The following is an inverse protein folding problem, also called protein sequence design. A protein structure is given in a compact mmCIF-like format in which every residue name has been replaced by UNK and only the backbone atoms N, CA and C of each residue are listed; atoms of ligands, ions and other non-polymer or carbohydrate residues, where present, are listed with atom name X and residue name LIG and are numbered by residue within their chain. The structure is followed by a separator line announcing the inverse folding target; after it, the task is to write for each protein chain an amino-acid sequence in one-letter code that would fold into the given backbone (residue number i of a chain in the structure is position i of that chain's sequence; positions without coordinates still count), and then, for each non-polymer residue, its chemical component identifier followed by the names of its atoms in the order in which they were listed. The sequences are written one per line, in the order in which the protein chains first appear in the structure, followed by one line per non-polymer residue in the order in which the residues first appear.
data_IF_402440983676
#
_entry.id   IF_402440983676
#
_cell.length_a   1.000
_cell.length_b   1.000
_cell.length_c   1.000
_cell.angle_alpha   90.00
_cell.angle_beta   90.00
_cell.angle_gamma   90.00
#
_symmetry.space_group_name_H-M   'P 1'
#
loop_
_entity.id
_entity.type
_entity.pdbx_description
1 polymer ?
#
# COMPACT_ATOMS: atom_id res chain seq x y z
N UNK A 1 -2.50 -18.65 -9.08
CA UNK A 1 -3.25 -18.84 -8.78
C UNK A 1 -4.39 -17.83 -8.49
N UNK A 2 -5.08 -17.90 -8.81
CA UNK A 2 -6.64 -16.56 -9.48
C UNK A 2 -6.83 -16.06 -8.11
N UNK A 3 -6.23 -15.53 -7.94
CA UNK A 3 -7.12 -13.92 -7.17
C UNK A 3 -8.21 -13.77 -7.06
N UNK A 4 -9.44 -13.58 -6.85
CA UNK A 4 -10.44 -13.05 -7.24
C UNK A 4 -10.41 -11.92 -6.34
N UNK A 5 -10.24 -10.56 -7.26
CA UNK A 5 -10.00 -9.37 -6.98
C UNK A 5 -11.40 -9.17 -6.54
N UNK A 6 -11.25 -8.34 -5.39
CA UNK A 6 -12.28 -7.79 -4.77
C UNK A 6 -12.91 -6.34 -5.40
N UNK A 7 -14.37 -6.69 -5.17
CA UNK A 7 -14.72 -5.65 -6.07
C UNK A 7 -15.46 -4.42 -4.86
N UNK A 8 -14.89 -3.66 -5.21
CA UNK A 8 -15.00 -2.48 -4.13
C UNK A 8 -15.99 -1.42 -5.07
N UNK A 9 -17.01 -0.80 -3.80
CA UNK A 9 -18.13 0.16 -4.67
C UNK A 9 -16.82 1.23 -4.62
N UNK A 10 -17.12 2.43 -5.80
CA UNK A 10 -16.42 3.47 -6.35
C UNK A 10 -15.57 4.44 -5.21
N UNK A 11 -16.69 4.63 -4.23
CA UNK A 11 -16.45 5.06 -2.62
C UNK A 11 -15.56 4.84 -2.11
N UNK A 12 -15.10 3.56 -2.08
CA UNK A 12 -14.13 3.14 -1.17
C UNK A 12 -12.94 2.68 -2.09
N UNK A 13 -12.93 2.85 -3.14
CA UNK A 13 -11.88 2.52 -4.37
C UNK A 13 -10.84 3.77 -4.23
N UNK A 14 -11.63 4.59 -3.77
CA UNK A 14 -10.84 6.62 -4.15
C UNK A 14 -10.28 6.23 -2.48
N UNK A 15 -10.79 5.71 -1.06
CA UNK A 15 -9.96 5.71 -0.47
C UNK A 15 -8.82 5.09 -0.59
N UNK A 16 -8.76 3.87 -0.88
CA UNK A 16 -7.44 3.30 -1.53
C UNK A 16 -6.56 3.67 -1.98
N UNK A 17 -7.30 3.90 -2.81
CA UNK A 17 -6.14 4.58 -3.96
C UNK A 17 -5.49 6.16 -3.64
N UNK A 18 -6.14 6.83 -2.80
CA UNK A 18 -5.42 7.87 -1.63
C UNK A 18 -4.45 7.44 -0.84
N UNK A 19 -4.78 6.04 -0.21
CA UNK A 19 -3.62 5.17 0.23
C UNK A 19 -2.63 4.81 -0.51
N UNK A 20 -3.18 4.64 -1.78
CA UNK A 20 -1.77 4.05 -2.64
C UNK A 20 -0.75 5.78 -2.46
N UNK A 21 -1.63 6.21 -3.12
CA UNK A 21 -0.91 7.72 -3.69
C UNK A 21 -0.28 8.27 -2.30
N UNK A 22 -0.80 8.26 -1.17
CA UNK A 22 0.11 8.62 -0.06
C UNK A 22 0.94 7.84 0.58
N UNK A 23 1.71 6.71 0.00
CA UNK A 23 2.65 5.36 -0.16
C UNK A 23 3.64 5.96 -1.04
N UNK A 24 3.03 6.60 -2.26
CA UNK A 24 4.05 6.71 -3.48
C UNK A 24 4.54 7.92 -2.93
N UNK A 25 3.92 9.38 -2.51
CA UNK A 25 4.51 10.00 -1.71
C UNK A 25 5.65 9.99 -0.71
N UNK A 26 5.24 8.88 0.36
CA UNK A 26 6.39 8.73 1.26
C UNK A 26 7.31 8.20 0.71
N UNK A 27 7.72 6.99 -0.34
CA UNK A 27 8.49 7.22 -0.74
C UNK A 27 9.47 8.31 -1.84
N UNK A 28 8.61 8.98 -2.43
CA UNK A 28 9.39 10.28 -3.37
C UNK A 28 10.06 10.93 -2.12
N UNK A 29 9.18 11.12 -1.02
CA UNK A 29 9.79 12.35 -0.08
C UNK A 29 11.15 11.61 0.38
N UNK A 30 11.53 10.61 0.23
CA UNK A 30 12.50 9.55 0.57
C UNK A 30 13.44 9.30 -0.06
N UNK A 31 13.42 10.08 -1.23
CA UNK A 31 14.39 9.47 -2.82
C UNK A 31 14.19 8.42 -2.75
N UNK A 32 13.51 7.02 -2.60
CA UNK A 32 13.77 5.79 -3.05
C UNK A 32 13.09 5.64 -4.10
N UNK A 33 13.83 4.69 -5.47
CA UNK A 33 13.58 4.26 -6.57
C UNK A 33 12.44 3.40 -6.73
N UNK A 34 11.60 3.04 -7.10
CA UNK A 34 10.76 1.86 -7.08
C UNK A 34 11.17 0.53 -7.37
N UNK A 35 12.45 0.73 -7.81
CA UNK A 35 13.27 -0.59 -7.84
C UNK A 35 13.65 -1.25 -6.63
N UNK A 36 14.51 0.09 -5.92
CA UNK A 36 15.17 -0.21 -4.54
C UNK A 36 13.89 -0.75 -3.68
N UNK A 37 12.53 0.02 -3.32
CA UNK A 37 11.55 -0.13 -2.25
C UNK A 37 10.95 -1.51 -2.82
N UNK A 38 10.64 -2.25 -4.25
CA UNK A 38 10.35 -3.39 -4.76
C UNK A 38 11.41 -4.74 -4.28
N UNK A 39 13.01 -4.45 -4.44
CA UNK A 39 13.58 -5.43 -4.28
C UNK A 39 13.67 -5.65 -2.66
N UNK A 40 13.51 -4.61 -1.86
CA UNK A 40 13.82 -5.14 -0.49
C UNK A 40 12.46 -5.08 0.23
N UNK A 41 11.16 -4.98 -0.60
CA UNK A 41 9.99 -5.01 -0.35
C UNK A 41 9.71 -6.87 -0.53
N UNK A 42 10.39 -7.29 -1.16
CA UNK A 42 10.73 -8.71 -1.73
C UNK A 42 9.39 -8.68 -2.65
N UNK A 43 9.15 -7.81 -3.69
CA UNK A 43 8.25 -7.98 -4.79
C UNK A 43 8.64 -7.06 -5.81
N UNK A 44 7.81 -7.81 -7.09
CA UNK A 44 8.08 -7.29 -7.92
C UNK A 44 7.33 -5.42 -8.00
N UNK A 45 8.24 -5.25 -9.10
CA UNK A 45 8.13 -3.58 -9.84
C UNK A 45 6.46 -3.31 -9.91
N UNK A 46 5.70 -4.20 -10.51
CA UNK A 46 4.22 -4.22 -11.02
C UNK A 46 3.98 -4.24 -9.85
N UNK A 47 3.64 -5.08 -8.69
CA UNK A 47 2.98 -5.02 -7.87
C UNK A 47 3.26 -3.74 -6.85
N UNK A 48 4.54 -3.13 -6.93
CA UNK A 48 5.16 -1.76 -6.12
C UNK A 48 3.84 -0.81 -6.53
N UNK A 49 3.56 -0.63 -7.96
CA UNK A 49 2.66 0.06 -8.46
C UNK A 49 1.17 0.25 -8.33
N UNK A 50 0.88 -1.21 -8.35
CA UNK A 50 -0.01 -1.79 -8.18
C UNK A 50 -0.59 -1.09 -6.78
N UNK A 51 0.34 -1.42 -5.26
CA UNK A 51 0.21 -0.70 -4.50
C UNK A 51 -0.05 1.03 -4.41
N UNK A 52 1.20 1.42 -5.11
CA UNK A 52 0.98 3.00 -4.99
C UNK A 52 -0.62 3.41 -5.75
N UNK A 53 -1.36 2.79 -6.28
CA UNK A 53 -2.27 3.05 -7.02
C UNK A 53 -3.70 2.53 -6.25
N UNK A 54 -3.41 1.80 -4.98
CA UNK A 54 -4.48 1.61 -4.07
C UNK A 54 -5.17 -0.08 -4.75
N UNK A 55 -4.48 -0.69 -5.39
CA UNK A 55 -5.08 -2.14 -5.57
C UNK A 55 -5.71 -3.21 -4.94
N UNK A 56 -7.17 -2.98 -5.23
CA UNK A 56 -7.54 -3.90 -3.85
C UNK A 56 -7.29 -5.31 -3.90
N UNK A 57 -6.81 -5.86 -5.43
CA UNK A 57 -6.41 -7.08 -5.84
C UNK A 57 -4.97 -7.30 -4.75
N UNK A 58 -4.33 -6.63 -4.46
CA UNK A 58 -2.88 -6.70 -3.38
C UNK A 58 -3.60 -6.98 -1.95
N UNK A 59 -2.58 -8.16 -1.97
CA UNK A 59 -2.79 -8.40 -0.28
C UNK A 59 -2.12 -7.44 0.59
N UNK A 60 -3.18 -7.23 1.84
CA UNK A 60 -2.96 -5.96 3.06
C UNK A 60 -1.12 -6.33 3.49
N UNK A 61 -0.74 -7.70 3.67
CA UNK A 61 0.26 -7.89 3.45
C UNK A 61 1.73 -7.26 3.02
N UNK A 62 1.28 -7.24 1.66
CA UNK A 62 2.10 -6.67 0.45
C UNK A 62 1.69 -4.49 1.06
N UNK A 63 1.12 -4.59 0.97
CA UNK A 63 1.37 -3.29 1.80
C UNK A 63 1.95 -2.93 3.10
N UNK A 64 1.56 -3.59 3.74
CA UNK A 64 2.61 -4.01 4.73
C UNK A 64 4.08 -3.78 4.97
N UNK A 65 4.42 -4.56 3.86
CA UNK A 65 5.88 -4.80 3.58
C UNK A 65 6.46 -3.70 2.90
N UNK A 66 5.65 -3.11 2.00
CA UNK A 66 5.88 -1.94 1.23
C UNK A 66 6.18 -0.55 2.43
N UNK A 67 5.70 -0.66 3.21
CA UNK A 67 5.40 0.12 4.78
C UNK A 67 6.28 0.45 5.27
N UNK A 68 6.88 -1.36 5.29
CA UNK A 68 8.17 -1.60 6.39
C UNK A 68 9.16 -1.03 5.96
N UNK A 69 9.27 -1.41 4.35
CA UNK A 69 10.66 -0.54 4.07
C UNK A 69 10.95 1.10 3.97
N UNK A 70 9.86 1.37 3.77
CA UNK A 70 9.45 3.02 4.22
C UNK A 70 9.82 3.19 5.64
N UNK A 71 9.65 2.77 6.42
CA UNK A 71 10.00 2.78 8.13
C UNK A 71 8.64 3.75 8.76
N UNK A 72 7.00 3.31 7.92
CA UNK A 72 6.01 3.71 8.09
C UNK A 72 5.01 2.43 8.95
N UNK A 73 5.33 1.08 8.90
CA UNK A 73 4.43 0.37 9.21
C UNK A 73 3.75 0.22 10.48
N UNK A 74 4.11 0.96 11.69
CA UNK A 74 3.61 1.71 12.87
C UNK A 74 2.08 2.49 12.32
N UNK A 75 2.49 3.05 11.44
CA UNK A 75 1.41 3.88 11.06
C UNK A 75 -0.03 3.24 10.59
N UNK A 76 0.12 1.93 10.60
CA UNK A 76 -0.93 0.65 10.57
C UNK A 76 -1.68 0.44 11.38
N UNK A 77 -1.31 0.84 12.72
CA UNK A 77 -1.84 0.34 13.61
C UNK A 77 -2.58 1.71 14.06
N UNK A 78 -2.85 2.72 12.99
CA UNK A 78 -4.06 4.10 13.74
C UNK A 78 -4.99 3.32 12.94
N UNK A 79 -5.29 2.53 11.86
CA UNK A 79 -6.51 1.94 11.73
C UNK A 79 -7.77 1.43 12.37
N UNK A 80 -8.41 2.50 13.00
CA UNK A 80 -9.98 2.10 14.24
C UNK A 80 -9.18 2.30 15.16
N UNK A 81 -7.79 2.81 15.62
CA UNK A 81 -7.37 3.11 16.90
C UNK A 81 -7.90 4.04 18.22
N UNK A 82 -8.99 4.68 17.52
CA UNK A 82 -9.77 5.79 17.94
C UNK A 82 -11.20 5.79 17.98
N UNK A 83 -11.43 4.25 18.00
CA UNK A 83 -13.08 3.63 18.11
C UNK A 83 -13.62 3.32 20.00
N UNK A 84 -14.49 4.57 20.26
CA UNK A 84 -14.95 4.38 21.53
C UNK A 84 -16.21 3.89 21.36
N UNK A 85 -16.82 2.98 20.84
CA UNK A 85 -17.83 2.85 20.73
C UNK A 85 -18.28 1.26 21.48
#
# INVERSE_FOLDING_TARGET
MNTKKPILLPKLSRILEQVGEQIKMARLRRKLSTRQVAERANVSRSTLWAVEKGNPGVAVGTYLQVLFVLGLEQDFLQLAKDDEL
#
